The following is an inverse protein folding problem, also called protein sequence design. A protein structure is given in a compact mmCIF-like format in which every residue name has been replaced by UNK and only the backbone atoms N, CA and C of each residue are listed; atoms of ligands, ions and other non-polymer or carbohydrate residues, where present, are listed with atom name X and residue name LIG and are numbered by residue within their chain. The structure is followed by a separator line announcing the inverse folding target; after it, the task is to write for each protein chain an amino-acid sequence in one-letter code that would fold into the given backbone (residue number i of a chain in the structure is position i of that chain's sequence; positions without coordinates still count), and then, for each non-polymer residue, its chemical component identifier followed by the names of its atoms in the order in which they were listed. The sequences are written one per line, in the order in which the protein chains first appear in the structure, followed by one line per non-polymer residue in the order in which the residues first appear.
data_IF_591041368829
#
_entry.id   IF_591041368829
#
_cell.length_a   1.000
_cell.length_b   1.000
_cell.length_c   1.000
_cell.angle_alpha   90.00
_cell.angle_beta   90.00
_cell.angle_gamma   90.00
#
_symmetry.space_group_name_H-M   'P 1'
#
loop_
_entity.id
_entity.type
_entity.pdbx_description
1 polymer ?
#
# COMPACT_ATOMS: atom_id res chain seq x y z
N UNK A 1 -20.03 -1.33 13.15
CA UNK A 1 -19.34 -2.24 13.25
C UNK A 1 -18.98 -2.29 11.91
N UNK A 2 -17.68 -1.74 11.27
CA UNK A 2 -17.32 -2.01 10.03
C UNK A 2 -16.63 -3.14 9.87
N UNK A 3 -16.67 -3.83 8.70
CA UNK A 3 -15.82 -5.42 8.48
C UNK A 3 -15.75 -5.35 7.00
N UNK A 4 -14.46 -5.03 6.70
CA UNK A 4 -13.68 -4.55 5.27
C UNK A 4 -13.21 -6.47 5.07
N UNK A 5 -13.80 -7.34 4.06
CA UNK A 5 -13.20 -8.37 3.92
C UNK A 5 -12.23 -7.96 2.38
N UNK A 6 -10.76 -8.04 2.58
CA UNK A 6 -9.85 -8.15 0.99
C UNK A 6 -10.21 -8.69 -0.25
N UNK A 7 -10.75 -10.09 0.23
CA UNK A 7 -11.12 -11.07 -0.46
C UNK A 7 -12.55 -10.73 -1.38
N UNK A 8 -13.42 -9.73 -0.94
CA UNK A 8 -14.70 -9.03 -1.87
C UNK A 8 -14.24 -7.39 -2.35
N UNK A 9 -12.90 -6.60 -1.76
CA UNK A 9 -13.06 -5.43 -2.30
C UNK A 9 -12.79 -4.95 -3.72
N UNK A 10 -13.31 -4.06 -4.12
CA UNK A 10 -12.92 -4.03 -5.25
C UNK A 10 -11.44 -3.93 -5.72
N UNK A 11 -10.85 -4.17 -7.20
CA UNK A 11 -9.53 -4.43 -7.63
C UNK A 11 -9.35 -3.45 -8.65
N UNK A 12 -8.19 -2.64 -8.21
CA UNK A 12 -7.82 -1.91 -8.88
C UNK A 12 -5.72 -2.51 -9.63
N UNK A 13 -5.83 -2.04 -10.82
CA UNK A 13 -4.60 -2.81 -11.24
C UNK A 13 -3.97 -1.89 -11.91
N UNK A 14 -2.95 -1.66 -11.16
CA UNK A 14 -2.07 -0.33 -11.87
C UNK A 14 -1.06 -0.84 -12.92
N UNK A 15 -0.71 -0.11 -14.16
CA UNK A 15 -0.19 -0.57 -15.50
C UNK A 15 1.32 -0.55 -14.88
N UNK A 16 1.59 -1.32 -16.20
CA UNK A 16 3.55 -1.28 -16.35
C UNK A 16 4.16 -0.15 -16.15
N UNK A 17 5.07 0.58 -15.40
CA UNK A 17 6.17 -0.43 -14.74
C UNK A 17 5.68 -1.01 -13.58
N UNK A 18 5.39 -0.64 -12.94
CA UNK A 18 4.77 -0.71 -11.37
C UNK A 18 3.52 -1.21 -11.50
N UNK A 19 3.37 -2.40 -12.15
CA UNK A 19 2.27 -3.71 -12.61
C UNK A 19 1.88 -4.12 -10.65
N UNK A 20 0.83 -4.00 -10.29
CA UNK A 20 0.30 -4.56 -8.82
C UNK A 20 -0.96 -4.12 -8.70
N UNK A 21 -1.84 -5.42 -7.91
CA UNK A 21 -3.01 -5.36 -7.21
C UNK A 21 -3.17 -4.29 -5.92
N UNK A 22 -4.29 -3.52 -6.28
CA UNK A 22 -4.29 -2.45 -5.12
C UNK A 22 -6.42 -2.61 -5.23
N UNK A 23 -6.43 -2.57 -3.32
CA UNK A 23 -7.42 -2.39 -2.82
C UNK A 23 -7.63 -1.58 -1.99
N UNK A 24 -8.43 -1.13 -1.77
CA UNK A 24 -9.24 0.25 -1.07
C UNK A 24 -10.07 -0.43 -0.01
N UNK A 25 -9.83 -0.34 1.83
CA UNK A 25 -10.87 -1.50 2.28
C UNK A 25 -11.63 -0.70 3.45
N UNK A 26 -10.98 0.68 4.09
CA UNK A 26 -11.66 1.64 4.44
C UNK A 26 -11.07 2.85 4.14
N UNK A 27 -12.04 3.71 4.03
CA UNK A 27 -11.47 5.42 3.78
C UNK A 27 -13.32 5.82 3.85
N UNK A 28 -12.71 7.32 4.50
CA UNK A 28 -13.88 8.24 4.19
C UNK A 28 -14.63 8.24 3.29
N UNK A 29 -14.23 7.66 1.92
CA UNK A 29 -14.83 8.38 0.35
C UNK A 29 -16.01 6.61 0.32
N UNK A 30 -15.43 5.49 0.94
CA UNK A 30 -16.32 4.57 1.28
C UNK A 30 -17.30 4.11 2.35
N UNK A 31 -17.04 4.70 3.34
CA UNK A 31 -17.78 4.30 4.53
C UNK A 31 -17.58 6.00 5.56
N UNK A 32 -18.95 6.27 6.07
CA UNK A 32 -19.22 7.37 6.36
C UNK A 32 -18.58 8.16 7.88
N UNK A 33 -18.85 6.49 8.11
CA UNK A 33 -17.95 6.99 10.09
C UNK A 33 -16.42 6.48 10.43
N UNK A 34 -15.45 6.28 8.86
CA UNK A 34 -14.05 6.04 8.92
C UNK A 34 -13.95 7.09 8.80
N UNK A 35 -13.02 7.89 9.70
CA UNK A 35 -12.00 9.03 10.21
C UNK A 35 -10.81 9.12 10.33
N UNK A 36 -10.03 9.73 9.65
CA UNK A 36 -8.60 9.77 10.41
C UNK A 36 -7.47 8.85 9.72
N UNK A 37 -8.19 8.08 8.84
CA UNK A 37 -7.45 7.02 8.50
C UNK A 37 -7.81 6.47 7.27
N UNK A 38 -7.02 5.79 5.94
CA UNK A 38 -7.50 4.74 5.17
C UNK A 38 -6.46 3.56 5.68
N UNK A 39 -7.98 2.72 5.05
CA UNK A 39 -6.69 1.27 4.67
C UNK A 39 -7.16 0.71 3.73
N UNK A 40 -6.02 -0.14 3.02
CA UNK A 40 -5.99 -0.81 2.01
C UNK A 40 -5.06 -2.29 2.03
N UNK A 41 -4.69 -2.76 0.72
CA UNK A 41 -3.93 -3.84 0.77
C UNK A 41 -3.42 -3.98 -1.21
N UNK A 42 -1.93 -4.49 -0.84
CA UNK A 42 -1.45 -3.90 -2.14
C UNK A 42 -1.09 -5.89 -2.42
N UNK A 43 -1.28 -6.29 -3.32
CA UNK A 43 -0.87 -7.66 -4.02
C UNK A 43 0.39 -6.90 -5.64
N UNK A 44 1.67 -7.44 -5.01
CA UNK A 44 3.21 -7.07 -5.67
C UNK A 44 2.90 -8.13 -6.62
N UNK A 45 3.41 -8.95 -7.53
CA UNK A 45 3.90 -9.85 -8.23
C UNK A 45 5.12 -10.00 -7.72
N UNK A 46 6.20 -11.58 -7.86
CA UNK A 46 7.25 -11.36 -8.44
C UNK A 46 8.59 -10.71 -8.95
N UNK A 47 9.55 -10.09 -8.28
CA UNK A 47 9.92 -8.98 -9.56
C UNK A 47 9.35 -7.77 -9.89
N UNK A 48 8.11 -6.99 -9.26
CA UNK A 48 7.15 -6.49 -9.21
C UNK A 48 7.92 -5.15 -8.35
N UNK A 49 8.00 -3.85 -8.14
CA UNK A 49 7.66 -3.10 -7.37
C UNK A 49 6.72 -2.04 -7.35
N UNK A 50 6.61 -0.77 -6.24
CA UNK A 50 6.14 0.57 -6.34
C UNK A 50 7.15 1.65 -7.20
N UNK A 51 6.28 2.88 -7.36
CA UNK A 51 7.24 3.05 -7.75
C UNK A 51 8.33 4.13 -6.28
N UNK A 52 9.13 4.83 -6.62
CA UNK A 52 9.71 5.84 -5.81
C UNK A 52 9.25 6.83 -5.29
N UNK A 53 8.50 7.11 -4.45
CA UNK A 53 7.88 8.29 -4.38
C UNK A 53 7.44 8.79 -2.94
N UNK A 54 6.95 9.83 -2.63
CA UNK A 54 6.57 10.48 -1.44
C UNK A 54 5.24 10.93 -0.99
N UNK A 55 4.35 11.33 0.07
CA UNK A 55 3.13 11.81 0.07
C UNK A 55 3.75 12.83 1.04
N UNK A 56 2.78 13.95 0.30
CA UNK A 56 3.17 15.59 1.54
C UNK A 56 2.49 15.71 2.37
N UNK A 57 1.11 15.04 2.24
CA UNK A 57 -0.11 15.24 3.70
C UNK A 57 0.18 14.04 4.07
N UNK A 58 -0.03 12.61 3.79
CA UNK A 58 0.16 11.39 4.65
C UNK A 58 1.39 10.77 4.89
N UNK A 59 1.65 10.11 6.44
CA UNK A 59 2.51 9.09 6.64
C UNK A 59 1.85 7.86 6.16
N UNK A 60 2.68 6.62 5.80
CA UNK A 60 2.06 5.65 5.31
C UNK A 60 2.39 5.13 6.60
N UNK A 61 1.78 3.20 6.72
CA UNK A 61 2.42 2.30 7.66
C UNK A 61 2.35 1.21 6.77
N UNK A 62 3.40 0.10 6.49
CA UNK A 62 2.68 -1.32 5.52
C UNK A 62 2.80 -2.54 6.63
N UNK A 63 2.08 -3.47 6.74
CA UNK A 63 2.24 -4.43 7.13
C UNK A 63 2.46 -5.81 6.54
N UNK A 64 3.16 -6.25 6.53
CA UNK A 64 3.83 -7.42 5.38
C UNK A 64 2.90 -8.41 6.07
N UNK A 65 2.18 -9.57 5.58
CA UNK A 65 1.25 -10.33 5.78
C UNK A 65 1.50 -11.51 5.33
N UNK A 66 2.05 -11.81 3.76
CA UNK A 66 2.91 -12.74 2.82
C UNK A 66 3.90 -12.34 1.94
N UNK A 67 4.56 -13.16 1.54
CA UNK A 67 5.59 -12.84 0.82
C UNK A 67 7.17 -11.96 1.32
N UNK A 68 7.54 -12.04 0.46
CA UNK A 68 9.13 -11.31 0.64
C UNK A 68 9.82 -10.46 0.11
N UNK A 69 10.40 -9.05 0.44
CA UNK A 69 10.46 -8.36 -0.46
C UNK A 69 11.85 -7.45 0.18
N UNK A 70 11.76 -6.01 -0.48
CA UNK A 70 13.20 -4.87 0.09
C UNK A 70 12.24 -4.04 0.27
N UNK A 71 12.13 -3.14 1.15
CA UNK A 71 11.95 -1.70 1.36
C UNK A 71 13.09 -1.11 1.40
N UNK A 72 12.90 0.72 0.65
CA UNK A 72 13.83 1.38 0.51
C UNK A 72 12.81 2.42 0.60
N UNK A 73 13.42 3.28 2.00
CA UNK A 73 13.47 4.38 2.68
C UNK A 73 13.83 5.43 2.87
N UNK A 74 14.23 6.52 1.88
CA UNK A 74 15.00 7.38 1.54
C UNK A 74 16.08 6.65 1.18
N UNK A 75 17.32 6.52 2.42
CA UNK A 75 18.65 5.87 1.63
C UNK A 75 18.90 4.91 2.28
N UNK A 76 17.59 4.28 3.58
CA UNK A 76 17.65 2.66 3.57
C UNK A 76 17.30 1.76 3.40
N UNK A 77 17.43 0.76 3.66
CA UNK A 77 17.17 -0.67 2.75
C UNK A 77 16.70 -1.62 3.87
N UNK A 78 15.93 -2.65 3.70
CA UNK A 78 16.08 -3.45 4.51
C UNK A 78 15.07 -4.40 3.65
N UNK A 79 15.54 -5.85 4.40
CA UNK A 79 14.53 -7.19 3.95
C UNK A 79 13.40 -7.23 4.46
N UNK A 80 12.25 -7.08 3.84
CA UNK A 80 10.83 -7.56 5.10
C UNK A 80 10.14 -8.71 4.53
N UNK A 81 9.59 -9.24 5.61
CA UNK A 81 8.49 -10.71 5.04
C UNK A 81 7.39 -10.52 5.92
N UNK A 82 6.68 -11.71 6.29
CA UNK A 82 5.39 -11.91 7.19
C UNK A 82 5.65 -11.09 8.60
N UNK A 83 4.95 -10.64 9.56
CA UNK A 83 5.05 -10.00 10.73
C UNK A 83 5.73 -8.55 10.77
N UNK A 84 5.96 -8.24 10.12
CA UNK A 84 6.68 -6.77 9.62
C UNK A 84 5.93 -5.54 9.49
N UNK A 85 6.30 -4.61 10.02
CA UNK A 85 5.82 -3.06 10.22
C UNK A 85 6.77 -2.28 9.48
N UNK A 86 6.11 -1.47 8.92
CA UNK A 86 6.97 -0.50 8.05
C UNK A 86 6.54 0.89 8.15
N UNK A 87 7.05 2.43 8.68
CA UNK A 87 6.36 3.17 8.97
C UNK A 87 7.63 3.95 7.77
N UNK A 88 6.26 4.71 7.14
CA UNK A 88 7.02 5.41 6.22
C UNK A 88 6.57 6.90 6.26
N UNK A 89 7.63 7.73 6.54
CA UNK A 89 7.48 9.47 6.55
C UNK A 89 6.90 10.24 5.80
N UNK A 90 6.27 11.47 6.21
CA UNK A 90 5.49 11.89 5.38
C UNK A 90 7.10 13.40 4.87
N UNK A 91 6.90 13.18 3.23
CA UNK A 91 8.11 13.28 2.52
C UNK A 91 9.20 12.74 2.36
N UNK A 92 9.46 11.62 2.97
CA UNK A 92 10.50 10.87 2.25
C UNK A 92 10.20 9.93 1.52
N UNK A 93 11.12 9.33 0.31
CA UNK A 93 10.15 8.90 -0.72
C UNK A 93 10.62 7.18 -0.30
N UNK A 94 9.89 6.64 -0.84
CA UNK A 94 9.75 4.85 -0.47
C UNK A 94 9.25 4.15 -1.79
N UNK A 95 9.53 2.92 -0.95
CA UNK A 95 9.24 1.95 -1.97
C UNK A 95 9.40 0.50 -1.76
N UNK A 96 8.46 -0.53 -2.17
CA UNK A 96 8.45 -2.00 -1.67
C UNK A 96 8.81 -2.71 -2.66
N UNK A 97 9.78 -3.38 -3.56
CA UNK A 97 10.06 -4.40 -4.38
C UNK A 97 10.43 -5.79 -4.17
N UNK A 98 9.81 -6.69 -4.07
CA UNK A 98 9.27 -8.15 -4.16
C UNK A 98 10.53 -8.64 -4.68
N UNK A 99 11.51 -9.26 -4.29
CA UNK A 99 12.39 -9.42 -4.48
C UNK A 99 12.12 -11.41 -4.17
N UNK A 100 11.38 -12.25 -3.63
CA UNK A 100 10.85 -13.27 -3.59
C UNK A 100 10.05 -14.01 -5.08
N UNK A 101 9.67 -15.15 -4.64
CA UNK A 101 9.09 -15.69 -5.75
C UNK A 101 7.85 -15.47 -5.92
N UNK A 102 7.23 -15.57 -4.92
CA UNK A 102 5.87 -16.06 -4.23
C UNK A 102 5.13 -13.72 -4.71
N UNK A 103 3.52 -14.17 -4.54
CA UNK A 103 3.17 -12.51 -4.41
C UNK A 103 3.23 -11.94 -3.11
N UNK A 104 4.16 -10.62 -2.76
CA UNK A 104 4.09 -10.10 -2.09
C UNK A 104 2.69 -9.37 -1.33
N UNK A 105 2.16 -9.65 -0.47
CA UNK A 105 0.60 -9.08 0.53
C UNK A 105 1.27 -8.49 1.95
N UNK A 106 0.86 -7.40 1.65
CA UNK A 106 0.98 -6.25 2.89
C UNK A 106 -0.80 -5.34 2.72
N UNK A 107 -0.93 -4.87 4.01
CA UNK A 107 -1.84 -3.43 4.27
C UNK A 107 -1.22 -2.37 4.35
N UNK A 108 -1.41 -1.54 3.87
CA UNK A 108 -1.31 0.01 3.83
C UNK A 108 -2.00 0.83 4.64
N UNK A 109 -1.59 1.59 5.21
CA UNK A 109 -2.72 2.98 6.20
C UNK A 109 -1.99 4.11 5.93
N UNK A 110 -2.95 4.98 5.59
CA UNK A 110 -2.56 6.48 5.11
C UNK A 110 -3.12 6.98 6.55
N UNK A 111 -2.45 7.77 6.99
CA UNK A 111 -2.45 9.15 7.92
C UNK A 111 -2.25 10.78 7.56
N UNK A 112 -3.05 11.37 7.64
CA UNK A 112 -4.50 11.18 7.66
C UNK A 112 -4.99 10.67 6.65
N UNK A 113 -6.12 10.34 5.77
CA UNK A 113 -6.58 9.39 4.46
C UNK A 113 -6.14 11.17 3.48
N UNK A 114 -6.47 10.40 2.50
CA UNK A 114 -6.75 11.42 0.91
C UNK A 114 -5.65 10.75 0.02
N UNK A 115 -4.94 10.25 0.16
CA UNK A 115 -4.07 9.13 -1.12
C UNK A 115 -4.92 7.88 -1.96
N UNK A 116 -5.43 7.49 -0.76
CA UNK A 116 -6.61 6.12 -1.75
C UNK A 116 -7.46 6.80 -3.06
N UNK A 117 -7.61 8.75 -2.35
CA UNK A 117 -9.04 9.08 -3.49
C UNK A 117 -8.14 9.14 -5.34
N UNK A 118 -7.27 8.83 -5.28
CA UNK A 118 -6.45 8.77 -6.67
C UNK A 118 -6.80 6.84 -7.13
N UNK A 119 -6.60 6.08 -6.27
CA UNK A 119 -7.18 4.83 -6.02
C UNK A 119 -8.23 4.68 -6.82
N UNK A 120 -9.45 5.20 -5.78
CA UNK A 120 -11.01 5.06 -6.12
C UNK A 120 -11.34 5.93 -7.44
N UNK A 121 -10.74 6.81 -7.75
CA UNK A 121 -10.83 7.70 -9.28
C UNK A 121 -10.46 6.68 -10.11
N UNK A 122 -9.48 6.08 -10.11
CA UNK A 122 -8.83 5.07 -11.20
C UNK A 122 -7.46 5.99 -12.10
N UNK A 123 -7.74 6.98 -11.21
CA UNK A 123 -6.71 8.07 -11.99
C UNK A 123 -4.84 7.22 -11.83
N UNK A 124 -4.90 6.18 -11.44
CA UNK A 124 -3.94 5.42 -11.39
C UNK A 124 -2.63 5.51 -11.92
N UNK A 125 -1.72 6.43 -11.91
CA UNK A 125 -0.68 6.48 -12.90
C UNK A 125 0.71 5.90 -12.40
#
# INVERSE_FOLDING_TARGET
MIVAKSNKAKRFMMPEPHQRELKVLLSPSLQADVEGLSVGMTILPPGKSSSFHSHDVECETWIIVSGEGEVRVGEERELVGPETVVFLPRNIKHQIINTGQEPLRMFWIYTPPGGEKSILAGEIK
#
